data_IF_407119487268
#
_entry.id   IF_407119487268
#
_cell.length_a   1.000
_cell.length_b   1.000
_cell.length_c   1.000
_cell.angle_alpha   90.00
_cell.angle_beta   90.00
_cell.angle_gamma   90.00
#
_symmetry.space_group_name_H-M   'P 1'
#
loop_
_entity.id
_entity.type
_entity.pdbx_description
1 polymer ?
#
# COMPACT_ATOMS: atom_id res chain seq x y z
N UNK A 1 12.01 -1.46 26.52
CA UNK A 1 12.90 -1.46 26.35
C UNK A 1 13.40 -0.92 24.69
N UNK A 2 14.68 -0.61 24.24
CA UNK A 2 14.39 0.26 23.00
C UNK A 2 14.34 -1.09 21.80
N UNK A 3 14.03 -2.43 22.07
CA UNK A 3 13.15 -2.87 20.95
C UNK A 3 11.99 -3.11 20.72
N UNK A 4 11.21 -2.41 22.36
CA UNK A 4 9.84 -2.13 22.30
C UNK A 4 9.50 -1.07 21.37
N UNK A 5 10.35 0.21 21.99
CA UNK A 5 9.89 1.06 21.49
C UNK A 5 9.85 1.37 19.49
N UNK A 6 11.25 0.66 19.18
CA UNK A 6 11.19 0.14 17.60
C UNK A 6 9.73 -0.49 17.07
N UNK A 7 9.83 -1.57 17.83
CA UNK A 7 8.58 -2.13 17.05
C UNK A 7 7.21 -1.44 16.92
N UNK A 8 6.68 -0.16 18.29
CA UNK A 8 5.83 0.23 17.88
C UNK A 8 5.71 1.09 16.96
N UNK A 9 6.96 1.83 16.69
CA UNK A 9 7.51 2.82 15.58
C UNK A 9 7.44 2.07 14.20
N UNK A 10 7.54 1.15 13.91
CA UNK A 10 6.92 0.21 12.98
C UNK A 10 5.73 -0.33 12.73
N UNK A 11 4.97 -0.28 13.79
CA UNK A 11 3.59 -0.96 13.75
C UNK A 11 2.91 0.39 13.31
N UNK A 12 3.24 2.10 13.96
CA UNK A 12 2.62 2.85 13.51
C UNK A 12 2.85 3.72 12.53
N UNK A 13 4.19 3.00 11.63
CA UNK A 13 4.23 3.50 10.61
C UNK A 13 3.44 2.28 9.15
N UNK A 14 3.58 1.49 9.68
CA UNK A 14 2.37 0.45 8.84
C UNK A 14 1.01 0.68 8.46
N UNK A 15 0.39 1.91 10.00
CA UNK A 15 -0.77 2.03 9.83
C UNK A 15 -1.13 2.84 9.04
N UNK A 16 -0.05 4.11 9.06
CA UNK A 16 -0.45 5.73 8.11
C UNK A 16 0.14 4.91 7.09
N UNK A 17 0.70 3.88 6.91
CA UNK A 17 0.97 3.79 5.16
C UNK A 17 -0.38 2.83 4.89
N UNK A 18 -0.61 2.23 5.41
CA UNK A 18 -2.06 1.62 5.11
C UNK A 18 -2.94 2.43 4.72
N UNK A 19 -3.71 3.47 5.54
CA UNK A 19 -4.43 4.43 6.32
C UNK A 19 -4.34 5.43 4.35
N UNK A 20 -3.22 5.33 3.89
CA UNK A 20 -2.97 6.36 2.64
C UNK A 20 -3.09 5.65 1.29
N UNK A 21 -2.68 4.27 1.74
CA UNK A 21 -2.93 3.36 0.47
C UNK A 21 -3.91 3.01 -0.05
N UNK A 22 -5.09 3.24 0.83
CA UNK A 22 -6.44 2.51 0.85
C UNK A 22 -7.48 3.36 -0.15
N UNK A 23 -6.98 5.03 0.05
CA UNK A 23 -7.98 5.31 -1.13
C UNK A 23 -7.16 5.96 -2.27
N UNK A 24 -5.78 5.31 -2.44
CA UNK A 24 -5.15 5.88 -3.61
C UNK A 24 -5.37 4.44 -4.40
N UNK A 25 -5.81 3.57 -3.71
CA UNK A 25 -6.40 1.88 -4.47
C UNK A 25 -7.71 1.87 -4.84
N UNK A 26 -8.81 2.85 -3.90
CA UNK A 26 -10.22 2.89 -4.34
C UNK A 26 -10.58 3.71 -5.13
N UNK A 27 -9.62 4.60 -5.16
CA UNK A 27 -9.72 5.81 -6.45
C UNK A 27 -9.07 5.05 -8.03
N UNK A 28 -8.18 4.15 -7.72
CA UNK A 28 -7.23 3.26 -8.91
C UNK A 28 -8.81 2.23 -9.16
N UNK A 29 -9.53 1.49 -8.52
CA UNK A 29 -10.39 0.82 -8.38
C UNK A 29 -11.53 1.53 -9.81
N UNK A 30 -12.23 2.58 -8.91
CA UNK A 30 -13.30 3.19 -9.50
C UNK A 30 -13.09 4.15 -10.98
N UNK A 31 -11.95 4.37 -10.97
CA UNK A 31 -11.11 4.93 -12.36
C UNK A 31 -11.26 4.25 -13.44
N UNK A 32 -10.59 2.83 -13.29
CA UNK A 32 -10.06 2.40 -14.27
C UNK A 32 -11.35 0.93 -14.62
N UNK A 33 -12.77 1.10 -13.49
CA UNK A 33 -14.10 0.35 -13.66
C UNK A 33 -13.26 -1.27 -13.40
N UNK A 34 -12.19 -1.41 -12.04
CA UNK A 34 -11.79 -2.53 -12.08
C UNK A 34 -13.10 -3.26 -11.10
N UNK A 35 -13.61 -4.53 -11.03
CA UNK A 35 -14.49 -4.91 -10.32
C UNK A 35 -13.75 -6.05 -9.24
N UNK A 36 -12.35 -5.89 -9.04
CA UNK A 36 -12.47 -7.01 -7.86
C UNK A 36 -10.37 -6.80 -8.10
N UNK A 37 -10.35 -6.33 -6.82
CA UNK A 37 -8.37 -6.51 -6.87
C UNK A 37 -8.03 -7.46 -5.76
N UNK A 38 -7.12 -8.57 -6.13
CA UNK A 38 -6.51 -10.19 -4.87
C UNK A 38 -5.31 -9.63 -4.66
N UNK A 39 -5.27 -10.14 -3.36
CA UNK A 39 -3.60 -10.39 -2.70
C UNK A 39 -3.25 -11.14 -3.42
N UNK A 40 -2.11 -10.71 -3.72
CA UNK A 40 -0.61 -11.57 -4.60
C UNK A 40 -0.36 -12.25 -4.04
N UNK A 41 -0.64 -12.46 -2.15
CA UNK A 41 -0.41 -14.17 -1.48
C UNK A 41 -0.92 -15.19 -1.58
N UNK A 42 -2.91 -14.67 -2.38
CA UNK A 42 -3.76 -15.69 -2.06
C UNK A 42 -3.52 -16.25 -3.98
N UNK A 43 -2.80 -15.26 -4.80
CA UNK A 43 -2.78 -16.40 -6.17
C UNK A 43 -1.27 -16.55 -6.41
N UNK A 44 -1.76 -18.04 -6.87
CA UNK A 44 -0.89 -18.95 -7.85
C UNK A 44 0.03 -18.46 -8.97
N UNK A 45 -0.87 -18.27 -9.79
CA UNK A 45 -0.09 -17.24 -10.95
C UNK A 45 -0.87 -15.94 -11.63
N UNK A 46 -0.21 -15.59 -12.73
CA UNK A 46 -0.95 -14.38 -13.40
C UNK A 46 -0.39 -13.36 -14.35
N UNK A 47 -0.30 -12.93 -15.77
CA UNK A 47 0.07 -12.26 -15.96
C UNK A 47 0.48 -11.00 -15.24
N UNK A 48 1.87 -10.41 -15.72
CA UNK A 48 2.25 -9.10 -15.15
C UNK A 48 1.47 -8.15 -15.05
N UNK A 49 0.62 -8.07 -16.09
CA UNK A 49 0.24 -6.75 -17.01
C UNK A 49 -1.15 -6.62 -15.78
N UNK A 50 -1.33 -7.53 -14.83
CA UNK A 50 -2.56 -7.77 -13.90
C UNK A 50 -2.35 -7.33 -12.38
N UNK A 51 -0.68 -6.95 -12.21
CA UNK A 51 0.11 -6.69 -11.27
C UNK A 51 -0.03 -5.26 -11.22
N UNK A 52 -0.55 -4.37 -10.21
CA UNK A 52 -1.08 -3.02 -10.18
C UNK A 52 0.04 -2.62 -8.86
N UNK A 53 1.01 -3.15 -8.71
CA UNK A 53 1.69 -2.94 -7.51
C UNK A 53 2.74 -1.49 -7.59
N UNK A 54 3.10 -1.62 -8.42
CA UNK A 54 4.11 -0.67 -9.11
C UNK A 54 3.47 0.72 -9.08
N UNK A 55 2.50 0.23 -9.91
CA UNK A 55 1.22 1.75 -10.30
C UNK A 55 1.07 2.47 -9.02
N UNK A 56 0.59 1.39 -7.98
CA UNK A 56 0.22 1.85 -6.52
C UNK A 56 0.88 2.56 -5.68
N UNK A 57 2.35 2.01 -5.79
CA UNK A 57 3.45 2.39 -5.09
C UNK A 57 4.48 3.71 -5.73
N UNK A 58 3.82 3.98 -7.11
CA UNK A 58 4.22 5.12 -8.13
C UNK A 58 3.38 6.67 -7.59
N UNK A 59 2.18 6.32 -7.30
CA UNK A 59 0.90 6.94 -6.66
C UNK A 59 1.47 7.26 -5.47
N UNK A 60 1.43 7.08 -4.37
CA UNK A 60 2.10 6.87 -2.77
C UNK A 60 3.15 7.54 -3.09
N UNK A 61 4.19 7.09 -3.73
CA UNK A 61 5.22 8.03 -3.25
C UNK A 61 4.95 9.37 -4.04
N UNK A 62 4.29 9.73 -5.03
CA UNK A 62 4.04 11.16 -5.39
C UNK A 62 2.97 11.90 -4.21
N UNK A 63 2.12 11.07 -3.41
CA UNK A 63 0.71 11.94 -2.48
C UNK A 63 1.69 12.35 -1.68
N UNK A 64 2.65 10.88 -0.72
CA UNK A 64 3.39 10.91 0.60
C UNK A 64 4.67 10.11 0.28
N UNK A 65 5.99 11.13 -0.17
CA UNK A 65 6.97 10.86 -0.49
C UNK A 65 7.95 10.69 0.88
N UNK A 66 7.15 10.94 2.32
CA UNK A 66 8.45 10.55 3.38
C UNK A 66 7.11 10.81 4.60
N UNK A 67 7.74 9.81 5.36
CA UNK A 67 7.03 9.65 6.58
C UNK A 67 8.05 10.14 8.12
N UNK A 68 7.66 11.14 8.44
CA UNK A 68 8.30 11.15 9.95
C UNK A 68 7.56 10.54 11.20
N UNK A 69 8.39 9.75 11.97
CA UNK A 69 8.01 9.31 12.94
C UNK A 69 8.78 9.93 14.34
N UNK A 70 8.33 10.14 15.58
CA UNK A 70 8.83 10.74 16.59
C UNK A 70 9.51 9.33 17.32
#
# INVERSE_FOLDING_TARGET
SSLDELAKQRAEAREIMISKIEPILDSYINENNISLVLYKKNVIGGSKGYDITDIIVEKLDKEFPSLNLQ
#
